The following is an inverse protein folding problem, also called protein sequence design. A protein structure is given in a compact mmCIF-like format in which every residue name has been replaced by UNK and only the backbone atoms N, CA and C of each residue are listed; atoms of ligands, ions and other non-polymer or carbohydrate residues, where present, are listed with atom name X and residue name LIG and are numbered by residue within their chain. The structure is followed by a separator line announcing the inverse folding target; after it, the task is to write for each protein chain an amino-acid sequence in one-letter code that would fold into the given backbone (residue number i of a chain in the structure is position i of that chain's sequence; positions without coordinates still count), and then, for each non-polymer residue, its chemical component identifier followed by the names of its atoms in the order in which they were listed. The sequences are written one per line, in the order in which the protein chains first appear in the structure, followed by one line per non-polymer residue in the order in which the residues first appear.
data_IF_849490891366
#
_entry.id   IF_849490891366
#
_cell.length_a   1.000
_cell.length_b   1.000
_cell.length_c   1.000
_cell.angle_alpha   90.00
_cell.angle_beta   90.00
_cell.angle_gamma   90.00
#
_symmetry.space_group_name_H-M   'P 1'
#
loop_
_entity.id
_entity.type
_entity.pdbx_description
1 polymer ?
#
# COMPACT_ATOMS: atom_id res chain seq x y z
N UNK A 1 15.77 22.98 4.33
CA UNK A 1 14.22 23.13 3.37
C UNK A 1 14.45 22.02 2.52
N UNK A 2 14.13 20.77 3.62
CA UNK A 2 13.99 19.55 2.73
C UNK A 2 12.82 18.80 2.89
N UNK A 3 12.19 19.12 1.58
CA UNK A 3 10.64 18.54 1.03
C UNK A 3 10.80 17.62 0.72
N UNK A 4 11.15 16.72 1.51
CA UNK A 4 10.59 15.17 1.82
C UNK A 4 9.63 14.30 0.85
N UNK A 5 9.77 14.25 -0.67
CA UNK A 5 8.38 13.85 -1.29
C UNK A 5 8.63 12.00 -1.11
N UNK A 6 7.68 11.46 -1.60
CA UNK A 6 8.00 9.89 -1.72
C UNK A 6 8.36 9.81 -3.58
N UNK A 7 9.39 8.82 -3.66
CA UNK A 7 10.37 9.30 -4.89
C UNK A 7 9.35 8.20 -5.70
N UNK A 8 8.73 8.37 -7.23
CA UNK A 8 8.31 7.68 -7.60
C UNK A 8 9.32 6.65 -8.98
N UNK A 9 8.56 5.60 -8.99
CA UNK A 9 9.14 4.67 -9.81
C UNK A 9 8.87 4.64 -11.48
N UNK A 10 7.46 5.46 -11.25
CA UNK A 10 6.89 5.35 -12.73
C UNK A 10 6.15 7.05 -12.87
N UNK A 11 5.53 7.59 -14.12
CA UNK A 11 5.23 9.52 -13.91
C UNK A 11 3.50 8.63 -12.94
N UNK A 12 3.38 10.21 -12.51
CA UNK A 12 2.20 10.27 -12.30
C UNK A 12 0.31 10.30 -13.31
N UNK A 13 -0.39 9.09 -12.79
CA UNK A 13 -1.65 9.08 -13.25
C UNK A 13 -2.57 9.46 -13.09
N UNK A 14 -3.09 10.64 -13.10
CA UNK A 14 -3.97 11.81 -12.64
C UNK A 14 -5.06 11.69 -13.69
N UNK A 15 -6.62 11.89 -13.44
CA UNK A 15 -7.25 12.03 -14.49
C UNK A 15 -7.42 13.44 -15.33
N UNK A 16 -6.69 14.74 -14.81
CA UNK A 16 -6.76 16.06 -15.31
C UNK A 16 -5.10 16.06 -15.56
N UNK A 17 -4.29 14.64 -15.33
CA UNK A 17 -2.30 15.06 -15.32
C UNK A 17 -2.01 15.58 -14.35
N UNK A 18 -2.83 15.78 -13.16
CA UNK A 18 -2.15 16.87 -12.36
C UNK A 18 -2.08 16.32 -11.19
N UNK A 19 -3.74 16.14 -10.56
CA UNK A 19 -4.16 16.18 -8.59
C UNK A 19 -5.48 15.05 -8.49
N UNK A 20 -6.04 15.53 -9.57
CA UNK A 20 -7.65 14.63 -9.59
C UNK A 20 -7.28 13.48 -9.65
N UNK A 21 -7.73 12.55 -8.41
CA UNK A 21 -8.41 11.03 -8.50
C UNK A 21 -8.38 10.74 -9.85
N UNK A 22 -7.34 9.93 -10.70
CA UNK A 22 -7.58 9.30 -12.01
C UNK A 22 -8.45 7.74 -11.22
N UNK A 23 -8.94 7.33 -12.83
CA UNK A 23 -9.54 6.02 -12.31
C UNK A 23 -11.17 5.98 -12.38
N UNK A 24 -11.58 6.91 -12.80
CA UNK A 24 -13.16 6.20 -13.33
C UNK A 24 -12.90 5.12 -14.20
N UNK A 25 -12.87 5.09 -14.95
CA UNK A 25 -12.81 4.04 -16.08
C UNK A 25 -12.33 2.34 -14.98
N UNK A 26 -11.68 2.52 -13.48
CA UNK A 26 -10.97 1.25 -13.07
C UNK A 26 -12.43 0.82 -11.84
N UNK A 27 -12.89 -0.68 -11.90
CA UNK A 27 -13.50 -1.11 -11.37
C UNK A 27 -13.54 -0.87 -9.86
N UNK A 28 -14.62 -1.07 -8.91
CA UNK A 28 -15.16 -0.35 -7.74
C UNK A 28 -13.69 -1.37 -7.00
N UNK A 29 -13.43 -0.71 -5.91
CA UNK A 29 -12.17 -1.26 -5.20
C UNK A 29 -12.91 -2.10 -3.89
N UNK A 30 -13.96 -1.75 -3.98
CA UNK A 30 -14.90 -3.19 -2.63
C UNK A 30 -15.10 -4.39 -3.22
N UNK A 31 -15.46 -3.91 -4.43
CA UNK A 31 -15.91 -5.68 -5.71
C UNK A 31 -14.31 -5.88 -5.74
N UNK A 32 -13.52 -5.07 -6.07
CA UNK A 32 -11.87 -6.20 -6.31
C UNK A 32 -11.40 -6.68 -4.88
N UNK A 33 -10.86 -6.24 -3.64
CA UNK A 33 -11.33 -6.87 -2.45
C UNK A 33 -11.85 -8.20 -2.31
N UNK A 34 -13.23 -7.82 -2.47
CA UNK A 34 -14.32 -9.08 -2.09
C UNK A 34 -13.76 -10.17 -3.22
N UNK A 35 -13.45 -10.02 -4.36
CA UNK A 35 -13.01 -10.77 -5.58
C UNK A 35 -11.39 -11.60 -4.96
N UNK A 36 -10.62 -11.07 -4.20
CA UNK A 36 -8.94 -11.49 -4.96
C UNK A 36 -8.70 -11.76 -3.12
N UNK A 37 -9.16 -10.79 -2.13
CA UNK A 37 -8.74 -10.51 -0.66
C UNK A 37 -9.95 -11.89 -0.13
N UNK A 38 -10.52 -12.13 -0.09
CA UNK A 38 -11.67 -13.15 0.46
C UNK A 38 -11.02 -14.76 0.40
N UNK A 39 -10.75 -14.84 1.17
CA UNK A 39 -10.43 -16.53 1.89
C UNK A 39 -10.35 -16.99 2.81
N UNK A 40 -10.24 -18.20 2.84
CA UNK A 40 -10.48 -19.24 4.31
C UNK A 40 -9.15 -18.40 5.33
N UNK A 41 -9.86 -18.30 6.71
CA UNK A 41 -8.30 -17.99 7.94
C UNK A 41 -7.83 -19.07 7.85
N UNK A 42 -6.44 -19.08 8.85
CA UNK A 42 -5.91 -19.67 9.43
C UNK A 42 -4.64 -20.43 8.24
N UNK A 43 -4.81 -20.01 7.26
CA UNK A 43 -3.35 -20.26 6.62
C UNK A 43 -2.24 -19.87 7.12
N UNK A 44 -1.42 -20.59 7.43
CA UNK A 44 0.02 -20.32 7.92
C UNK A 44 1.00 -20.30 6.95
N UNK A 45 2.17 -19.42 7.33
CA UNK A 45 2.91 -18.99 6.47
C UNK A 45 4.27 -20.32 6.13
N UNK A 46 3.49 -20.27 4.74
CA UNK A 46 4.79 -21.51 4.60
C UNK A 46 6.19 -21.10 4.51
N UNK A 47 6.71 -20.17 5.19
CA UNK A 47 8.20 -20.18 5.74
C UNK A 47 8.52 -19.97 7.06
N UNK A 48 6.85 -20.49 7.98
CA UNK A 48 7.17 -20.86 9.38
C UNK A 48 7.54 -19.32 10.08
N UNK A 49 7.10 -18.45 9.57
CA UNK A 49 7.40 -16.82 10.15
C UNK A 49 6.45 -16.23 10.97
N UNK A 50 7.02 -16.06 12.73
CA UNK A 50 6.33 -15.69 13.11
C UNK A 50 5.41 -14.70 13.25
N UNK A 51 4.06 -14.03 14.06
CA UNK A 51 3.41 -12.87 14.20
C UNK A 51 4.07 -11.78 14.85
N UNK A 52 5.10 -11.89 15.32
CA UNK A 52 5.98 -11.00 16.10
C UNK A 52 6.83 -9.93 14.70
N UNK A 53 6.80 -11.19 13.76
CA UNK A 53 7.85 -10.84 12.58
C UNK A 53 6.74 -9.88 11.97
N UNK A 54 5.54 -9.96 11.67
CA UNK A 54 4.42 -8.93 10.90
C UNK A 54 4.58 -7.60 11.60
N UNK A 55 4.24 -7.70 12.93
CA UNK A 55 4.21 -6.62 13.47
C UNK A 55 5.28 -5.93 13.52
N UNK A 56 6.37 -6.33 13.64
CA UNK A 56 7.82 -5.26 13.87
C UNK A 56 7.57 -5.10 12.37
N UNK A 57 7.38 -5.86 11.24
CA UNK A 57 7.25 -5.40 9.80
C UNK A 57 6.72 -3.76 9.90
N UNK A 58 5.18 -4.20 10.09
CA UNK A 58 4.71 -2.89 10.10
C UNK A 58 5.41 -1.60 10.76
N UNK A 59 5.78 -1.85 12.22
CA UNK A 59 6.37 -1.04 12.95
C UNK A 59 7.67 -0.20 12.42
N UNK A 60 8.39 -0.92 11.77
CA UNK A 60 9.89 -0.23 10.68
C UNK A 60 8.99 0.47 9.31
N UNK A 61 7.82 -0.05 8.94
CA UNK A 61 7.74 0.40 7.48
C UNK A 61 6.72 1.39 7.65
N UNK A 62 5.95 1.84 9.09
CA UNK A 62 5.38 3.22 9.83
C UNK A 62 6.30 4.21 9.56
N UNK A 63 7.34 3.73 10.68
CA UNK A 63 8.56 4.65 10.73
C UNK A 63 9.38 5.28 9.49
N UNK A 64 9.69 4.47 8.33
CA UNK A 64 9.95 4.99 6.98
C UNK A 64 9.17 5.90 6.40
N UNK A 65 8.07 5.49 6.76
CA UNK A 65 7.15 5.83 6.04
C UNK A 65 6.60 7.75 6.33
N UNK A 66 6.58 7.56 7.90
CA UNK A 66 6.41 8.73 8.25
C UNK A 66 7.93 9.95 8.53
N UNK A 67 8.76 9.22 8.58
CA UNK A 67 10.07 9.89 8.37
C UNK A 67 10.54 10.28 6.97
N UNK A 68 9.69 9.59 5.88
CA UNK A 68 10.12 10.03 4.49
C UNK A 68 8.58 11.62 4.35
N UNK A 69 8.30 11.84 5.26
CA UNK A 69 6.87 13.26 5.35
C UNK A 69 7.22 14.35 6.26
N UNK A 70 8.18 13.82 7.06
CA UNK A 70 8.74 15.33 7.63
C UNK A 70 10.42 15.69 6.82
#
# INVERSE_FOLDING_TARGET
MDDSHLTRKVPATYADGVYMMGGDNRPNARKLSELFMKGPNGLGSVMNRTALFAFFGQLVSSEILMASES
#
